data_IF_551060127280
#
_entry.id   IF_551060127280
#
_cell.length_a   1.000
_cell.length_b   1.000
_cell.length_c   1.000
_cell.angle_alpha   90.00
_cell.angle_beta   90.00
_cell.angle_gamma   90.00
#
_symmetry.space_group_name_H-M   'P 1'
#
loop_
_entity.id
_entity.type
_entity.pdbx_description
1 polymer ?
#
# COMPACT_ATOMS: atom_id res chain seq x y z
N UNK A 1 -15.50 -17.00 2.86
CA UNK A 1 -15.37 -15.44 2.02
C UNK A 1 -14.99 -14.20 2.96
N UNK A 2 -13.91 -13.72 3.26
CA UNK A 2 -13.43 -12.72 4.24
C UNK A 2 -13.13 -11.45 3.08
N UNK A 3 -14.15 -10.36 3.59
CA UNK A 3 -13.72 -9.09 2.90
C UNK A 3 -13.14 -7.90 3.49
N UNK A 4 -12.48 -7.69 2.73
CA UNK A 4 -11.90 -6.30 3.59
C UNK A 4 -11.57 -5.09 2.43
N UNK A 5 -12.54 -3.92 3.02
CA UNK A 5 -12.52 -3.01 2.39
C UNK A 5 -12.83 -2.98 0.67
N UNK A 6 -13.69 -3.81 0.15
CA UNK A 6 -13.81 -3.96 -1.40
C UNK A 6 -13.20 -5.51 -1.63
N UNK A 7 -12.06 -5.82 -1.18
CA UNK A 7 -11.36 -6.90 -1.67
C UNK A 7 -11.88 -8.40 -1.39
N UNK A 8 -12.27 -9.28 -1.73
CA UNK A 8 -12.57 -10.56 -1.20
C UNK A 8 -11.45 -11.62 -1.22
N UNK A 9 -11.23 -12.35 -0.19
CA UNK A 9 -10.64 -13.97 -0.18
C UNK A 9 -11.50 -14.78 -0.02
N UNK A 10 -11.71 -15.82 -0.91
CA UNK A 10 -12.55 -16.90 -0.76
C UNK A 10 -11.76 -17.89 0.14
N UNK A 11 -11.60 -18.87 1.11
CA UNK A 11 -10.41 -19.63 1.88
C UNK A 11 -11.54 -20.78 2.21
N UNK A 12 -10.65 -22.00 2.93
CA UNK A 12 -11.20 -22.88 3.28
C UNK A 12 -10.19 -23.31 4.41
N UNK A 13 -10.51 -24.07 5.05
CA UNK A 13 -9.46 -24.63 6.60
C UNK A 13 -8.84 -25.27 5.47
N UNK A 14 -7.43 -25.48 5.50
CA UNK A 14 -6.36 -26.18 5.51
C UNK A 14 -5.62 -26.92 6.80
N UNK A 15 -5.54 -28.40 6.31
CA UNK A 15 -5.11 -29.11 7.38
C UNK A 15 -3.07 -29.04 7.36
N UNK A 16 -2.79 -28.81 8.92
CA UNK A 16 -1.04 -28.48 8.72
C UNK A 16 -0.86 -30.13 9.22
N UNK A 17 0.23 -30.50 8.54
CA UNK A 17 1.10 -31.76 8.64
C UNK A 17 1.92 -31.71 9.18
N UNK A 18 2.39 -30.19 10.50
CA UNK A 18 3.37 -30.27 11.16
C UNK A 18 2.92 -29.19 12.18
N UNK A 19 3.05 -29.41 13.51
CA UNK A 19 3.05 -28.13 14.49
C UNK A 19 3.41 -27.00 13.68
N UNK A 20 2.59 -25.95 14.27
CA UNK A 20 3.33 -24.54 13.65
C UNK A 20 4.03 -24.12 14.65
N UNK A 21 4.95 -23.33 14.47
CA UNK A 21 5.80 -22.11 15.73
C UNK A 21 4.53 -21.41 15.82
N UNK A 22 5.37 -20.74 16.89
CA UNK A 22 4.10 -20.08 17.72
C UNK A 22 4.22 -18.16 16.95
N UNK A 23 3.23 -17.93 16.94
CA UNK A 23 3.02 -16.66 16.47
C UNK A 23 4.11 -15.47 16.66
N UNK A 24 4.59 -15.30 17.82
CA UNK A 24 5.85 -14.53 17.68
C UNK A 24 7.07 -15.54 16.68
N UNK A 25 6.96 -16.29 16.40
CA UNK A 25 8.49 -16.63 15.30
C UNK A 25 8.04 -15.94 14.22
N UNK A 26 6.82 -15.99 13.80
CA UNK A 26 6.69 -15.84 12.49
C UNK A 26 6.92 -13.70 12.51
N UNK A 27 8.12 -13.25 11.87
CA UNK A 27 8.47 -12.19 11.77
C UNK A 27 8.07 -11.68 10.47
N UNK A 28 7.63 -10.56 10.58
CA UNK A 28 6.67 -9.57 8.84
C UNK A 28 8.10 -9.56 8.26
N UNK A 29 8.11 -9.60 6.72
CA UNK A 29 8.91 -9.86 5.67
C UNK A 29 9.61 -10.87 6.02
N UNK A 30 9.88 -12.09 6.56
CA UNK A 30 10.58 -13.50 6.46
C UNK A 30 10.08 -14.13 5.64
N UNK A 31 10.49 -15.25 5.27
CA UNK A 31 9.97 -16.30 4.39
C UNK A 31 9.59 -17.66 5.38
N UNK A 32 8.55 -18.50 5.18
CA UNK A 32 8.79 -19.61 5.84
C UNK A 32 7.93 -20.36 4.98
N UNK A 33 8.10 -21.95 5.23
CA UNK A 33 7.33 -22.56 4.85
C UNK A 33 5.99 -23.86 5.10
N UNK A 34 5.01 -23.75 4.74
CA UNK A 34 3.98 -24.73 4.79
C UNK A 34 3.39 -25.78 4.13
N UNK A 35 3.23 -26.83 4.42
CA UNK A 35 3.68 -28.23 3.70
C UNK A 35 4.36 -28.21 2.66
N UNK A 36 5.73 -27.56 2.67
CA UNK A 36 6.51 -27.48 1.56
C UNK A 36 6.26 -26.68 0.74
N UNK A 37 5.64 -25.28 0.71
CA UNK A 37 4.96 -24.08 -0.40
C UNK A 37 6.01 -22.98 0.47
N UNK A 38 6.07 -22.36 -0.20
CA UNK A 38 7.21 -21.10 0.35
C UNK A 38 6.34 -19.94 0.80
N UNK A 39 5.93 -19.12 1.50
CA UNK A 39 5.05 -18.26 2.32
C UNK A 39 5.88 -16.97 2.68
N UNK A 40 5.61 -15.57 2.55
CA UNK A 40 6.31 -14.31 3.03
C UNK A 40 5.58 -14.15 3.95
N UNK A 41 5.71 -13.50 5.52
CA UNK A 41 5.05 -13.28 6.71
C UNK A 41 4.37 -12.18 6.25
N UNK A 42 3.19 -11.57 5.89
CA UNK A 42 2.55 -10.35 5.74
C UNK A 42 2.30 -9.19 6.71
N UNK A 43 2.04 -10.02 7.59
CA UNK A 43 0.60 -9.60 8.75
C UNK A 43 1.28 -10.45 10.00
N UNK A 44 1.17 -9.67 11.45
CA UNK A 44 1.53 -10.39 12.33
C UNK A 44 1.27 -9.70 13.59
N UNK A 45 -0.23 -9.83 13.79
CA UNK A 45 -0.49 -9.05 15.49
C UNK A 45 -1.63 -9.71 15.86
N UNK A 46 -2.11 -9.06 17.36
CA UNK A 46 -2.97 -9.21 17.95
C UNK A 46 -4.14 -8.55 17.54
N UNK A 47 -5.59 -9.54 17.42
CA UNK A 47 -7.00 -8.67 17.31
C UNK A 47 -7.72 -8.98 18.21
N UNK A 48 -8.70 -8.56 17.84
CA UNK A 48 -10.18 -8.71 18.93
C UNK A 48 -11.34 -9.37 17.75
N UNK A 49 -11.57 -10.38 18.49
CA UNK A 49 -13.65 -10.38 17.45
C UNK A 49 -14.29 -9.90 18.33
N UNK A 50 -15.09 -8.47 17.55
CA UNK A 50 -15.61 -7.78 17.93
C UNK A 50 -17.26 -8.13 17.80
N UNK A 51 -18.08 -8.54 16.75
CA UNK A 51 -19.62 -9.34 16.64
C UNK A 51 -18.97 -10.72 15.80
N UNK A 52 -19.93 -11.02 16.04
CA UNK A 52 -20.50 -12.39 15.26
C UNK A 52 -22.24 -12.41 14.88
N UNK A 53 -22.45 -13.29 13.59
CA UNK A 53 -23.98 -13.26 13.40
C UNK A 53 -23.82 -14.80 12.45
N UNK A 54 -24.99 -15.28 12.28
CA UNK A 54 -25.16 -16.04 11.96
C UNK A 54 -24.92 -17.34 12.05
N UNK A 55 -24.90 -18.23 11.23
CA UNK A 55 -24.11 -19.96 11.55
C UNK A 55 -22.62 -19.56 11.06
N UNK A 56 -22.07 -19.75 12.35
CA UNK A 56 -20.30 -19.62 12.17
C UNK A 56 -19.45 -20.98 12.06
N UNK A 57 -18.68 -21.00 12.00
CA UNK A 57 -17.58 -21.97 12.36
C UNK A 57 -17.09 -21.74 13.84
N UNK A 58 -16.07 -22.46 14.45
CA UNK A 58 -15.73 -22.02 15.87
C UNK A 58 -15.33 -20.64 15.34
N UNK A 59 -15.49 -19.86 16.00
CA UNK A 59 -14.63 -18.67 16.42
C UNK A 59 -14.42 -18.04 17.65
N UNK A 60 -13.09 -17.51 17.93
CA UNK A 60 -12.70 -17.20 19.27
C UNK A 60 -13.54 -16.26 20.24
N UNK A 61 -13.44 -16.37 21.30
CA UNK A 61 -13.90 -15.50 22.18
C UNK A 61 -14.02 -13.96 21.60
N UNK A 62 -15.69 -13.34 21.78
CA UNK A 62 -15.51 -11.83 21.64
C UNK A 62 -15.30 -11.50 22.72
N UNK A 63 -14.65 -10.30 22.58
CA UNK A 63 -13.98 -9.25 23.15
C UNK A 63 -12.36 -9.84 23.50
N UNK A 64 -11.69 -11.07 23.24
CA UNK A 64 -10.43 -11.52 23.76
C UNK A 64 -10.18 -11.50 22.80
N UNK A 65 -8.53 -10.60 23.17
CA UNK A 65 -7.32 -10.77 21.95
C UNK A 65 -6.77 -12.14 21.71
N UNK A 66 -6.38 -12.54 20.21
CA UNK A 66 -5.58 -13.22 20.15
C UNK A 66 -4.89 -13.12 18.67
N UNK A 67 -3.94 -13.73 18.56
CA UNK A 67 -2.73 -13.63 17.01
C UNK A 67 -3.07 -14.03 16.19
N UNK A 68 -3.28 -13.01 15.07
CA UNK A 68 -3.21 -13.74 13.50
C UNK A 68 -2.13 -13.18 12.90
N UNK A 69 -1.50 -13.96 12.10
CA UNK A 69 -1.09 -14.40 11.45
C UNK A 69 -1.10 -14.68 9.53
N UNK A 70 -0.40 -13.77 8.79
CA UNK A 70 -0.93 -13.80 7.46
C UNK A 70 0.33 -14.32 6.88
N UNK A 71 0.06 -15.13 6.05
CA UNK A 71 1.12 -15.35 5.01
C UNK A 71 0.77 -15.02 3.43
N UNK A 72 1.77 -14.84 2.43
CA UNK A 72 1.34 -14.86 1.14
C UNK A 72 2.31 -15.63 0.31
N UNK A 73 1.85 -16.25 -0.55
CA UNK A 73 2.24 -16.80 -1.77
C UNK A 73 2.92 -16.35 -2.88
N UNK A 74 3.94 -16.42 -3.58
CA UNK A 74 4.19 -15.94 -4.76
C UNK A 74 3.16 -15.65 -5.87
N UNK A 75 2.62 -16.68 -6.12
CA UNK A 75 1.27 -17.56 -6.62
C UNK A 75 -0.17 -16.92 -6.51
N UNK A 76 0.08 -15.71 -5.22
CA UNK A 76 -1.54 -15.15 -5.00
C UNK A 76 -1.85 -15.47 -3.93
N UNK A 77 -2.03 -16.68 -3.43
CA UNK A 77 -2.41 -17.37 -2.26
C UNK A 77 -2.49 -16.69 -0.74
N UNK A 78 -3.47 -16.67 -0.08
CA UNK A 78 -3.16 -15.97 0.99
C UNK A 78 -3.80 -17.17 2.31
N UNK A 79 -2.53 -17.27 3.34
CA UNK A 79 -3.10 -17.86 4.24
C UNK A 79 -3.16 -17.80 5.64
N UNK A 80 -3.92 -17.76 6.31
CA UNK A 80 -4.05 -17.15 7.96
C UNK A 80 -3.90 -18.51 8.98
N UNK A 81 -3.90 -17.84 9.70
CA UNK A 81 -2.90 -18.30 11.06
C UNK A 81 -3.90 -17.83 12.32
N UNK A 82 -5.06 -18.01 12.78
CA UNK A 82 -5.84 -18.05 13.84
C UNK A 82 -5.03 -18.53 15.20
N UNK A 83 -4.27 -17.99 15.58
CA UNK A 83 -3.22 -18.24 17.38
C UNK A 83 -5.23 -18.28 18.18
N UNK A 84 -5.89 -19.28 18.69
CA UNK A 84 -6.88 -19.23 19.41
C UNK A 84 -6.29 -18.23 21.14
N UNK A 85 -7.11 -17.34 21.83
CA UNK A 85 -6.91 -17.33 23.14
C UNK A 85 -5.96 -18.41 23.68
N UNK A 86 -4.69 -17.89 24.44
CA UNK A 86 -4.09 -18.51 25.51
C UNK A 86 -4.72 -18.19 27.01
N UNK A 87 -5.56 -19.26 26.62
CA UNK A 87 -6.47 -20.02 28.15
C UNK A 87 -5.73 -19.61 29.45
N UNK A 88 -5.94 -18.60 29.84
CA UNK A 88 -5.52 -18.21 31.26
C UNK A 88 -4.77 -19.27 31.98
N UNK A 89 -3.63 -19.15 32.26
CA UNK A 89 -2.90 -20.10 32.95
C UNK A 89 -3.65 -21.49 34.55
N UNK A 90 -3.69 -22.24 33.93
CA UNK A 90 -4.26 -23.30 34.80
C UNK A 90 -5.00 -24.64 34.32
N UNK A 91 -5.70 -24.97 32.95
CA UNK A 91 -5.82 -25.71 32.92
C UNK A 91 -4.78 -26.45 32.13
N UNK A 92 -4.41 -27.25 32.83
CA UNK A 92 -2.62 -28.32 32.19
C UNK A 92 -3.64 -29.37 30.69
N UNK A 93 -3.49 -29.22 29.31
CA UNK A 93 -3.55 -29.83 28.60
C UNK A 93 -4.35 -28.61 27.44
N UNK A 94 -4.64 -27.62 27.07
CA UNK A 94 -5.77 -27.73 26.47
C UNK A 94 -4.67 -26.56 25.31
N UNK A 95 -4.52 -27.58 24.41
CA UNK A 95 -4.08 -26.71 23.25
C UNK A 95 -4.34 -25.60 22.79
N UNK A 96 -4.18 -24.28 22.58
CA UNK A 96 -4.75 -23.54 21.94
C UNK A 96 -4.92 -23.95 20.76
N UNK A 97 -6.23 -23.69 20.13
CA UNK A 97 -6.67 -24.21 18.64
C UNK A 97 -6.48 -23.30 17.78
N UNK A 98 -5.40 -24.10 17.07
CA UNK A 98 -4.71 -23.48 16.16
C UNK A 98 -5.56 -23.11 14.55
N UNK A 99 -6.68 -22.02 14.29
CA UNK A 99 -6.99 -22.64 12.66
C UNK A 99 -6.11 -21.86 12.01
N UNK A 100 -6.16 -22.89 10.52
CA UNK A 100 -5.37 -22.54 9.29
C UNK A 100 -6.20 -22.89 8.19
N UNK A 101 -6.46 -21.49 7.13
CA UNK A 101 -7.52 -20.97 6.02
C UNK A 101 -6.57 -20.86 5.26
N UNK A 102 -6.11 -21.20 3.84
CA UNK A 102 -6.31 -20.77 2.68
C UNK A 102 -7.08 -20.61 1.77
N UNK A 103 -6.59 -19.70 1.04
CA UNK A 103 -7.48 -18.81 0.24
C UNK A 103 -6.62 -18.28 -0.85
N UNK A 104 -7.47 -17.59 -1.98
CA UNK A 104 -7.11 -16.01 -2.96
C UNK A 104 -7.96 -15.36 -2.92
N UNK A 105 -7.54 -14.19 -3.15
CA UNK A 105 -8.35 -13.00 -3.67
C UNK A 105 -9.12 -13.23 -5.09
N UNK A 106 -10.68 -12.71 -5.28
CA UNK A 106 -11.38 -13.15 -5.73
C UNK A 106 -12.73 -11.74 -6.10
N UNK A 107 -12.70 -11.40 -7.14
CA UNK A 107 -13.99 -10.28 -7.24
C UNK A 107 -15.21 -11.05 -6.87
N UNK A 108 -16.04 -10.25 -6.84
CA UNK A 108 -17.57 -11.31 -6.08
C UNK A 108 -18.44 -11.78 -7.41
N UNK A 109 -17.82 -10.96 -8.21
CA UNK A 109 -18.93 -11.51 -10.06
C UNK A 109 -18.34 -12.47 -10.43
N UNK A 110 -16.69 -12.81 -9.96
CA UNK A 110 -16.52 -14.61 -10.24
C UNK A 110 -16.84 -15.80 -9.40
N UNK A 111 -17.99 -15.32 -8.02
CA UNK A 111 -18.35 -16.12 -6.89
C UNK A 111 -19.70 -16.62 -7.81
N UNK A 112 -20.62 -15.73 -8.89
CA UNK A 112 -21.40 -15.98 -9.40
C UNK A 112 -22.25 -16.51 -8.35
N UNK A 113 -22.72 -15.76 -6.92
CA UNK A 113 -23.70 -15.71 -6.15
C UNK A 113 -25.20 -15.94 -6.73
N UNK A 114 -26.10 -16.47 -6.70
CA UNK A 114 -27.43 -16.46 -6.74
C UNK A 114 -28.55 -15.96 -5.47
N UNK A 115 -28.79 -15.35 -5.83
CA UNK A 115 -29.96 -14.70 -4.65
C UNK A 115 -29.23 -13.34 -4.09
N UNK A 116 -28.20 -12.62 -4.53
CA UNK A 116 -27.42 -11.56 -3.74
C UNK A 116 -28.61 -10.28 -4.56
N UNK A 117 -29.19 -9.67 -3.71
CA UNK A 117 -30.22 -8.24 -3.45
C UNK A 117 -29.12 -7.08 -4.32
N UNK A 118 -29.74 -6.48 -5.81
CA UNK A 118 -29.20 -5.99 -6.49
C UNK A 118 -28.89 -4.32 -5.30
N UNK A 119 -29.26 -4.48 -4.12
CA UNK A 119 -28.38 -3.08 -3.27
C UNK A 119 -27.31 -4.04 -3.07
N UNK A 120 -26.36 -4.82 -3.16
CA UNK A 120 -25.20 -5.47 -1.83
C UNK A 120 -24.36 -4.19 -2.81
N UNK A 121 -24.26 -3.15 -3.32
CA UNK A 121 -23.16 -1.91 -3.09
C UNK A 121 -24.28 -1.12 -1.94
N UNK A 122 -22.86 -1.41 -0.34
CA UNK A 122 -23.06 -0.92 1.12
C UNK A 122 -23.86 0.55 0.37
N UNK A 123 -24.38 0.45 1.71
CA UNK A 123 -25.12 2.00 2.02
C UNK A 123 -24.55 2.47 2.84
N UNK A 124 -23.63 3.30 2.62
CA UNK A 124 -22.95 4.18 3.68
C UNK A 124 -23.97 4.66 4.63
N UNK A 125 -24.56 4.78 6.04
CA UNK A 125 -25.45 5.33 6.82
C UNK A 125 -24.31 6.95 6.93
N UNK A 126 -23.29 7.05 6.54
CA UNK A 126 -22.52 8.54 7.93
C UNK A 126 -22.74 8.29 9.22
N UNK A 127 -21.96 8.83 9.72
CA UNK A 127 -21.84 9.17 10.78
C UNK A 127 -21.63 10.90 10.98
N UNK A 128 -21.94 11.51 12.35
CA UNK A 128 -21.67 12.48 12.64
C UNK A 128 -20.81 12.76 14.08
N UNK A 129 -19.92 13.22 14.21
CA UNK A 129 -20.05 13.82 15.57
C UNK A 129 -19.57 15.93 15.86
N UNK A 130 -18.88 16.10 17.10
CA UNK A 130 -18.43 16.99 17.25
C UNK A 130 -16.72 16.82 17.57
N UNK A 131 -16.30 17.67 16.16
CA UNK A 131 -14.80 17.30 16.73
C UNK A 131 -13.83 17.64 18.27
N UNK A 132 -13.01 16.60 18.24
CA UNK A 132 -12.72 17.00 19.86
C UNK A 132 -10.98 17.78 20.45
N UNK A 133 -11.33 18.37 18.85
CA UNK A 133 -10.48 19.70 19.44
C UNK A 133 -11.05 21.31 19.25
N UNK A 134 -12.48 21.11 18.00
CA UNK A 134 -12.47 22.65 17.82
C UNK A 134 -14.04 22.86 17.94
N UNK A 135 -14.83 21.30 18.61
CA UNK A 135 -16.09 21.56 18.48
C UNK A 135 -16.96 21.14 17.30
N UNK A 136 -16.33 21.58 15.77
CA UNK A 136 -16.88 21.75 14.34
C UNK A 136 -17.37 20.18 14.65
N UNK A 137 -18.61 20.14 13.57
CA UNK A 137 -19.31 18.99 13.19
C UNK A 137 -18.37 18.93 12.10
N UNK A 138 -18.35 17.31 12.46
CA UNK A 138 -17.31 16.31 11.53
C UNK A 138 -18.36 15.03 10.92
N UNK A 139 -18.73 15.10 9.46
CA UNK A 139 -19.37 13.88 9.09
C UNK A 139 -18.13 12.90 8.25
N UNK A 140 -18.46 11.75 8.61
CA UNK A 140 -17.92 10.62 8.41
C UNK A 140 -18.78 9.65 7.39
N UNK A 141 -18.40 9.82 5.96
CA UNK A 141 -19.28 9.13 4.78
C UNK A 141 -19.16 7.41 5.01
N UNK A 142 -18.20 7.26 5.24
CA UNK A 142 -17.37 5.80 4.70
C UNK A 142 -17.84 4.71 6.37
N UNK A 143 -18.50 3.70 6.46
CA UNK A 143 -18.57 3.20 7.65
C UNK A 143 -17.43 2.69 8.21
N UNK A 144 -16.15 2.37 7.19
CA UNK A 144 -15.18 1.49 7.13
C UNK A 144 -14.43 2.25 7.71
N UNK A 145 -14.35 3.69 7.81
CA UNK A 145 -13.65 4.58 8.36
C UNK A 145 -12.71 4.81 9.47
N UNK A 146 -11.43 4.51 10.10
CA UNK A 146 -10.51 4.47 10.80
C UNK A 146 -10.04 5.58 11.39
N UNK A 147 -9.82 6.66 10.43
CA UNK A 147 -9.29 8.01 10.63
C UNK A 147 -10.00 9.26 9.59
N UNK A 148 -10.15 10.02 10.04
CA UNK A 148 -10.71 11.44 9.79
C UNK A 148 -10.15 12.81 10.28
N UNK A 149 -10.04 13.97 8.90
CA UNK A 149 -9.63 15.16 9.57
C UNK A 149 -10.49 16.23 9.38
N UNK A 150 -10.94 17.04 10.67
CA UNK A 150 -11.62 17.55 11.03
C UNK A 150 -11.34 18.97 9.86
N UNK A 151 -12.19 19.47 8.94
CA UNK A 151 -12.36 20.14 8.00
C UNK A 151 -12.15 22.02 8.19
N UNK A 152 -12.86 21.88 9.95
CA UNK A 152 -12.38 23.33 10.46
C UNK A 152 -11.08 23.91 11.42
N UNK A 153 -10.52 22.84 11.71
CA UNK A 153 -9.24 22.72 12.49
C UNK A 153 -7.99 21.54 11.88
N UNK A 154 -8.11 21.29 10.70
CA UNK A 154 -7.23 20.70 10.23
C UNK A 154 -6.68 19.29 11.59
N UNK A 155 -7.26 19.15 12.27
CA UNK A 155 -7.15 18.20 13.51
C UNK A 155 -7.33 16.40 12.66
N UNK A 156 -6.07 15.73 12.83
CA UNK A 156 -6.70 14.38 12.13
C UNK A 156 -7.20 13.53 13.97
N UNK A 157 -8.33 12.65 13.63
CA UNK A 157 -8.99 11.77 14.49
C UNK A 157 -9.18 10.81 14.26
N UNK A 158 -8.87 10.28 15.46
CA UNK A 158 -8.75 8.48 15.58
C UNK A 158 -10.24 8.22 15.72
N UNK A 159 -10.49 7.42 14.57
CA UNK A 159 -12.31 6.63 15.01
C UNK A 159 -11.97 5.43 15.14
N UNK A 160 -10.67 4.63 15.42
CA UNK A 160 -10.48 3.10 15.75
C UNK A 160 -11.66 2.52 16.68
N UNK A 161 -11.58 3.15 17.82
CA UNK A 161 -12.47 2.71 19.10
C UNK A 161 -14.27 3.23 18.95
N UNK A 162 -14.41 3.76 17.57
CA UNK A 162 -15.81 4.47 17.09
C UNK A 162 -15.93 5.62 17.63
N UNK A 163 -17.19 6.28 17.42
CA UNK A 163 -17.08 7.64 17.52
C UNK A 163 -18.32 7.76 19.06
N UNK A 164 -18.15 6.52 19.87
CA UNK A 164 -18.62 6.70 21.10
C UNK A 164 -18.26 7.02 22.36
N UNK A 165 -16.90 7.42 22.28
CA UNK A 165 -16.38 7.10 23.29
C UNK A 165 -14.85 8.65 23.48
N UNK A 166 -14.39 8.70 24.62
CA UNK A 166 -12.84 9.84 24.23
C UNK A 166 -12.49 9.82 22.65
N UNK A 167 -12.48 10.73 22.21
CA UNK A 167 -11.51 10.50 20.38
C UNK A 167 -10.46 10.98 20.96
N UNK A 168 -9.32 10.61 20.35
CA UNK A 168 -7.85 11.01 19.94
C UNK A 168 -7.82 11.50 18.81
N UNK A 169 -7.11 13.00 19.03
CA UNK A 169 -6.52 13.45 17.85
C UNK A 169 -4.90 13.94 18.05
N UNK A 170 -4.76 14.93 16.24
CA UNK A 170 -3.48 14.83 16.52
C UNK A 170 -3.55 16.40 15.59
N UNK A 171 -3.28 17.60 16.39
CA UNK A 171 -2.83 18.68 15.19
C UNK A 171 -1.99 18.94 14.19
N UNK A 172 -2.41 19.40 13.24
CA UNK A 172 -1.55 19.83 11.90
C UNK A 172 -1.89 20.81 11.73
N UNK A 173 -0.51 22.18 11.53
CA UNK A 173 -0.16 22.93 11.08
C UNK A 173 0.38 23.81 10.11
N UNK A 174 0.68 22.66 9.29
CA UNK A 174 0.44 23.26 7.57
C UNK A 174 0.37 22.24 6.92
N UNK A 175 -1.26 22.58 6.19
CA UNK A 175 -1.71 22.17 5.53
C UNK A 175 -0.85 22.11 4.31
N UNK A 176 -1.36 21.02 3.46
CA UNK A 176 -0.74 20.89 2.10
C UNK A 176 -2.14 20.72 1.08
N UNK A 177 -2.12 21.57 0.11
CA UNK A 177 -2.97 22.08 -0.58
C UNK A 177 -3.19 20.61 -2.01
N UNK A 178 -4.25 19.97 -1.76
CA UNK A 178 -4.18 19.03 -3.10
C UNK A 178 -5.27 19.42 -3.97
N UNK A 179 -4.69 19.07 -5.33
CA UNK A 179 -4.76 19.57 -6.41
C UNK A 179 -6.07 18.45 -7.22
N UNK A 180 -6.59 17.69 -6.58
CA UNK A 180 -7.44 16.97 -6.82
C UNK A 180 -8.53 17.40 -5.49
N UNK A 181 -9.69 17.75 -5.28
CA UNK A 181 -10.25 17.95 -4.21
C UNK A 181 -11.11 16.78 -3.55
N UNK A 182 -11.24 16.80 -2.42
CA UNK A 182 -12.24 16.26 -1.49
C UNK A 182 -13.23 16.10 -1.89
N UNK A 183 -13.78 15.03 -2.53
CA UNK A 183 -14.97 14.59 -2.42
C UNK A 183 -15.27 14.76 -4.19
N UNK A 184 -14.08 15.06 -4.69
CA UNK A 184 -14.53 14.84 -6.47
C UNK A 184 -14.80 14.19 -6.55
N UNK A 185 -15.82 13.49 -8.14
CA UNK A 185 -15.72 12.26 -8.54
C UNK A 185 -14.61 12.29 -10.07
N UNK A 186 -14.21 11.64 -10.33
CA UNK A 186 -13.49 10.88 -11.75
C UNK A 186 -13.56 9.77 -12.10
N UNK A 187 -13.56 10.07 -13.28
CA UNK A 187 -13.61 8.37 -14.08
C UNK A 187 -12.54 7.90 -14.91
N UNK A 188 -11.48 7.13 -14.01
CA UNK A 188 -10.27 5.91 -14.10
C UNK A 188 -10.45 4.80 -14.41
N UNK A 189 -9.97 4.42 -15.45
CA UNK A 189 -10.02 3.10 -16.19
C UNK A 189 -10.98 2.73 -16.39
N UNK A 190 -12.23 3.58 -16.76
CA UNK A 190 -13.81 2.39 -16.39
C UNK A 190 -14.32 2.90 -15.39
N UNK A 191 -13.55 3.14 -14.27
CA UNK A 191 -14.60 3.37 -12.98
C UNK A 191 -14.56 5.01 -12.37
N UNK A 192 -15.87 4.64 -12.14
CA UNK A 192 -16.18 6.08 -11.64
C UNK A 192 -15.28 6.33 -10.05
N UNK A 193 -14.82 6.70 -9.73
CA UNK A 193 -13.98 7.06 -8.17
C UNK A 193 -14.50 8.81 -7.69
N UNK A 194 -14.40 8.49 -6.32
CA UNK A 194 -14.67 9.92 -5.40
C UNK A 194 -13.35 9.49 -4.44
N UNK A 195 -12.92 10.56 -4.55
CA UNK A 195 -11.35 11.31 -3.45
C UNK A 195 -12.37 11.23 -2.44
N UNK A 196 -11.52 10.29 -1.52
CA UNK A 196 -12.12 10.61 0.39
C UNK A 196 -11.25 11.06 0.84
N UNK A 197 -9.86 10.51 0.62
CA UNK A 197 -8.45 10.95 1.54
C UNK A 197 -7.48 11.53 0.57
N UNK A 198 -6.53 12.42 1.17
CA UNK A 198 -5.23 12.68 0.68
C UNK A 198 -4.59 12.62 1.98
N UNK A 199 -3.27 12.39 1.36
CA UNK A 199 -1.51 12.47 2.33
C UNK A 199 -0.76 12.87 1.46
N UNK A 200 0.26 13.52 1.85
CA UNK A 200 1.16 14.11 1.63
C UNK A 200 2.22 13.27 2.25
N UNK A 201 3.59 12.53 1.54
CA UNK A 201 4.46 12.00 2.07
C UNK A 201 5.71 12.42 1.71
N UNK A 202 6.95 12.59 2.67
CA UNK A 202 8.39 12.83 2.38
C UNK A 202 9.18 11.44 2.22
N UNK A 203 10.26 11.21 1.29
CA UNK A 203 11.01 10.27 0.63
C UNK A 203 12.21 10.51 0.84
N UNK A 204 13.37 9.56 1.55
CA UNK A 204 14.44 9.52 1.44
C UNK A 204 15.51 8.29 1.37
N UNK A 205 16.16 8.45 0.45
CA UNK A 205 17.00 7.67 -0.11
C UNK A 205 18.29 7.41 1.27
N UNK A 206 18.45 5.82 1.72
CA UNK A 206 19.55 5.88 2.48
C UNK A 206 20.92 6.36 1.99
N UNK A 207 21.63 7.46 2.72
CA UNK A 207 22.93 7.97 2.58
C UNK A 207 22.92 9.19 1.76
N UNK A 208 21.73 9.60 1.59
CA UNK A 208 21.38 11.10 0.89
C UNK A 208 20.79 12.22 1.42
N UNK A 209 21.10 13.32 1.75
CA UNK A 209 20.76 14.35 2.39
C UNK A 209 19.50 14.81 1.65
N UNK A 210 19.18 14.81 0.02
CA UNK A 210 17.80 14.85 -0.89
C UNK A 210 16.61 14.15 -0.36
N UNK A 211 15.81 15.34 -0.06
CA UNK A 211 14.47 14.70 0.62
C UNK A 211 13.37 14.74 -0.64
N UNK A 212 12.71 14.13 -1.07
CA UNK A 212 11.56 14.07 -2.72
C UNK A 212 10.64 14.15 -1.93
N UNK A 213 8.82 15.01 -2.40
CA UNK A 213 7.75 14.80 -1.74
C UNK A 213 6.73 13.78 -2.77
N UNK A 214 5.65 13.03 -2.91
CA UNK A 214 4.58 13.37 -3.64
C UNK A 214 3.33 12.97 -2.52
N UNK A 215 2.13 12.95 -3.62
CA UNK A 215 0.90 13.15 -2.97
C UNK A 215 0.14 11.82 -3.42
N UNK A 216 -0.57 11.21 -2.58
CA UNK A 216 -1.84 10.19 -2.48
C UNK A 216 -2.85 10.81 -2.53
N UNK A 217 -3.83 10.33 -3.28
CA UNK A 217 -5.32 10.45 -2.86
C UNK A 217 -6.06 8.68 -2.94
N UNK A 218 -6.64 8.64 -1.88
CA UNK A 218 -7.42 7.71 -1.69
C UNK A 218 -8.65 7.60 -2.38
N UNK A 219 -9.26 6.97 -3.53
CA UNK A 219 -10.08 6.74 -4.18
C UNK A 219 -11.15 5.36 -3.37
N UNK A 220 -12.68 5.90 -3.73
CA UNK A 220 -13.58 5.17 -3.45
C UNK A 220 -14.34 4.99 -4.34
N UNK A 221 -14.91 3.42 -4.45
CA UNK A 221 -15.54 3.32 -5.21
C UNK A 221 -16.73 1.93 -4.54
N UNK A 222 -18.22 2.04 -4.56
CA UNK A 222 -19.00 1.33 -4.00
C UNK A 222 -18.94 -0.51 -4.24
N UNK A 223 -18.76 -0.51 -5.04
CA UNK A 223 -18.41 -2.25 -6.08
C UNK A 223 -17.01 -2.36 -6.13
N UNK A 224 -15.73 -1.62 -5.89
CA UNK A 224 -14.96 -1.56 -6.36
C UNK A 224 -13.45 -1.66 -5.05
N UNK A 225 -14.09 -1.13 -4.03
CA UNK A 225 -13.57 -0.43 -2.77
C UNK A 225 -12.09 0.52 -3.00
N UNK A 226 -11.40 0.18 -2.17
CA UNK A 226 -10.23 1.46 -2.60
C UNK A 226 -9.45 1.36 -3.83
N UNK A 227 -9.08 2.15 -3.71
CA UNK A 227 -7.49 2.34 -4.77
C UNK A 227 -6.92 3.65 -4.76
N UNK A 228 -5.42 3.93 -4.68
CA UNK A 228 -4.88 4.86 -4.55
C UNK A 228 -4.37 5.38 -6.26
N UNK A 229 -4.32 6.88 -5.92
CA UNK A 229 -4.20 7.95 -7.03
C UNK A 229 -2.39 8.59 -6.45
N UNK A 230 -1.70 7.98 -7.30
CA UNK A 230 -0.35 8.29 -6.55
C UNK A 230 0.16 9.58 -7.72
N UNK A 231 0.47 11.17 -7.13
CA UNK A 231 1.49 11.98 -7.53
C UNK A 231 2.55 11.96 -7.79
N UNK A 232 3.17 11.74 -8.03
CA UNK A 232 4.97 12.32 -8.21
C UNK A 232 5.32 12.89 -9.17
N UNK A 233 6.52 13.22 -9.31
CA UNK A 233 7.60 14.08 -10.18
C UNK A 233 7.42 13.58 -11.48
N UNK A 234 7.57 11.93 -11.49
CA UNK A 234 7.91 11.22 -12.54
C UNK A 234 6.47 10.89 -13.01
N UNK A 235 5.19 11.42 -12.68
CA UNK A 235 3.85 11.04 -13.27
C UNK A 235 3.27 10.62 -12.33
N UNK A 236 1.96 10.64 -12.82
CA UNK A 236 0.50 9.89 -12.05
C UNK A 236 0.78 8.55 -12.03
N UNK A 237 -0.08 7.94 -11.33
CA UNK A 237 -0.23 6.41 -11.03
C UNK A 237 -0.96 5.85 -10.45
N UNK A 238 -1.99 5.20 -10.92
CA UNK A 238 -3.08 4.12 -10.06
C UNK A 238 -2.57 3.14 -9.87
N UNK A 239 -2.52 2.86 -8.35
CA UNK A 239 -2.18 1.98 -7.55
C UNK A 239 -3.23 1.44 -6.81
N UNK A 240 -3.09 -0.14 -6.33
CA UNK A 240 -3.89 -1.06 -6.12
C UNK A 240 -2.89 -1.76 -5.09
N UNK A 241 -3.75 -2.98 -3.71
CA UNK A 241 -2.95 -3.66 -3.19
C UNK A 241 -2.91 -4.68 -4.02
N UNK A 242 -1.64 -5.64 -4.07
CA UNK A 242 -1.25 -6.97 -4.52
C UNK A 242 -1.35 -7.87 -3.59
N UNK A 243 -2.49 -9.13 -4.25
CA UNK A 243 -3.47 -9.97 -3.37
C UNK A 243 -2.32 -11.26 -3.24
N UNK A 244 -0.88 -11.06 -3.46
CA UNK A 244 0.22 -12.10 -3.54
C UNK A 244 1.62 -11.70 -2.62
N UNK A 245 2.38 -12.45 -2.46
CA UNK A 245 3.91 -11.97 -2.05
C UNK A 245 4.62 -12.19 -3.18
N UNK A 246 5.48 -10.72 -3.59
CA UNK A 246 6.29 -11.27 -4.73
C UNK A 246 7.90 -11.39 -4.14
N UNK A 247 8.36 -12.54 -5.16
CA UNK A 247 9.45 -13.19 -4.76
C UNK A 247 10.65 -12.06 -5.44
N UNK A 248 11.58 -11.55 -4.11
CA UNK A 248 12.67 -10.84 -4.07
C UNK A 248 13.67 -11.95 -4.75
N UNK A 249 14.22 -11.75 -6.19
CA UNK A 249 15.52 -12.14 -6.01
C UNK A 249 16.81 -11.55 -5.92
N UNK A 250 18.02 -12.54 -4.97
CA UNK A 250 19.26 -12.29 -4.46
C UNK A 250 19.70 -11.49 -3.61
N UNK A 251 20.69 -11.05 -2.90
CA UNK A 251 21.27 -10.86 -1.65
C UNK A 251 20.58 -9.39 -1.53
N UNK A 252 20.82 -8.48 -2.24
CA UNK A 252 20.47 -7.10 -2.96
C UNK A 252 18.87 -6.98 -3.16
N UNK A 253 18.12 -7.85 -3.16
CA UNK A 253 16.78 -7.70 -3.48
C UNK A 253 16.43 -6.88 -4.93
N UNK A 254 17.46 -6.71 -5.92
CA UNK A 254 16.95 -5.71 -7.14
C UNK A 254 16.22 -6.03 -7.91
N UNK A 255 15.59 -7.29 -8.02
CA UNK A 255 14.64 -7.39 -8.92
C UNK A 255 13.16 -8.18 -7.88
N UNK A 256 12.13 -7.92 -8.30
CA UNK A 256 10.45 -9.02 -7.41
C UNK A 256 9.80 -9.59 -8.93
N UNK A 257 9.58 -10.64 -8.35
CA UNK A 257 8.79 -11.21 -9.74
C UNK A 257 7.09 -11.87 -9.14
N UNK A 258 6.32 -11.35 -9.91
CA UNK A 258 5.10 -11.35 -9.49
C UNK A 258 4.15 -11.71 -10.24
N UNK A 259 3.13 -12.62 -10.22
CA UNK A 259 2.75 -13.22 -11.40
C UNK A 259 2.91 -13.46 -12.78
N UNK A 260 4.45 -13.96 -12.77
CA UNK A 260 5.26 -14.83 -13.68
C UNK A 260 5.80 -12.63 -14.26
N UNK A 261 5.81 -11.35 -13.81
CA UNK A 261 6.27 -11.02 -14.37
C UNK A 261 7.92 -10.41 -13.51
N UNK A 262 8.70 -10.16 -14.12
CA UNK A 262 10.04 -9.38 -13.49
C UNK A 262 9.43 -8.26 -13.30
N UNK A 263 9.78 -7.95 -12.42
CA UNK A 263 10.31 -5.93 -12.17
C UNK A 263 11.84 -5.49 -11.56
N UNK A 264 12.11 -4.53 -12.15
CA UNK A 264 13.81 -4.06 -11.22
C UNK A 264 13.29 -3.36 -10.36
N UNK A 265 14.05 -2.84 -9.60
CA UNK A 265 14.01 -2.18 -8.40
C UNK A 265 14.79 -0.96 -8.96
N UNK A 266 13.96 0.03 -8.99
CA UNK A 266 14.08 1.54 -9.29
C UNK A 266 14.96 2.45 -8.08
N UNK A 267 13.58 2.34 -6.54
CA UNK A 267 13.78 2.90 -5.42
C UNK A 267 14.14 2.32 -4.44
N UNK A 268 14.49 3.00 -3.73
CA UNK A 268 14.84 2.18 -1.90
C UNK A 268 14.75 3.39 -0.90
N UNK A 269 13.53 3.50 -0.23
CA UNK A 269 14.09 4.81 0.38
C UNK A 269 13.01 4.89 1.86
N UNK A 270 13.46 5.65 2.56
CA UNK A 270 12.31 5.55 4.10
C UNK A 270 11.60 6.68 3.67
N UNK A 271 10.26 6.80 4.15
CA UNK A 271 9.05 7.68 3.91
C UNK A 271 8.58 7.65 5.28
N UNK A 272 7.99 8.95 5.36
CA UNK A 272 7.56 9.76 6.54
C UNK A 272 5.84 10.57 5.79
N UNK A 273 4.52 10.20 6.48
CA UNK A 273 3.43 10.89 6.56
C UNK A 273 3.32 12.49 6.74
N UNK A 274 3.42 13.36 5.96
CA UNK A 274 3.77 14.25 6.83
C UNK A 274 2.64 15.48 7.24
N UNK A 275 1.46 15.38 6.07
CA UNK A 275 0.28 15.43 6.26
C UNK A 275 -0.86 14.58 5.93
N UNK A 276 -2.16 14.64 6.46
CA UNK A 276 -3.40 14.22 5.47
C UNK A 276 -4.59 14.88 5.78
N UNK A 277 -5.53 14.61 5.04
CA UNK A 277 -6.94 15.10 4.90
C UNK A 277 -7.41 14.18 3.87
N UNK A 278 -9.02 14.24 4.95
CA UNK A 278 -10.13 13.44 4.54
C UNK A 278 -10.76 12.03 5.28
N UNK A 279 -11.08 11.06 4.87
CA UNK A 279 -11.27 9.88 5.51
C UNK A 279 -10.37 8.66 4.58
N UNK A 280 -9.76 8.22 5.81
CA UNK A 280 -9.23 6.98 5.21
C UNK A 280 -9.72 5.56 6.22
N UNK A 281 -9.60 4.25 5.70
CA UNK A 281 -10.11 3.06 6.20
C UNK A 281 -8.81 2.62 6.97
N UNK A 282 -7.98 2.69 7.26
CA UNK A 282 -6.81 2.21 8.80
C UNK A 282 -6.59 3.26 9.42
N UNK A 283 -6.15 3.12 10.57
CA UNK A 283 -5.54 4.41 11.51
C UNK A 283 -4.28 5.11 10.59
N UNK A 284 -4.29 6.14 10.07
CA UNK A 284 -3.37 7.05 9.63
C UNK A 284 -2.77 7.61 10.61
N UNK A 285 -1.45 8.08 10.62
CA UNK A 285 -0.79 9.37 11.63
C UNK A 285 0.21 10.24 10.79
N UNK A 286 -0.02 11.47 11.43
CA UNK A 286 1.32 12.10 10.58
C UNK A 286 2.64 11.19 11.87
N UNK A 287 3.29 11.49 10.92
CA UNK A 287 4.93 11.31 11.40
C UNK A 287 5.36 9.35 11.52
N UNK A 288 4.03 8.89 10.54
CA UNK A 288 4.11 7.38 10.30
C UNK A 288 5.62 7.05 9.40
N UNK A 289 6.12 6.37 9.78
CA UNK A 289 7.38 5.92 9.03
C UNK A 289 7.10 4.64 8.41
N UNK A 290 8.02 4.60 7.05
CA UNK A 290 7.59 3.14 6.53
C UNK A 290 9.22 3.26 5.67
N UNK A 291 9.47 2.01 5.68
CA UNK A 291 10.34 1.00 4.19
C UNK A 291 9.74 0.89 3.43
N UNK A 292 10.61 1.62 1.61
CA UNK A 292 9.66 1.65 0.80
C UNK A 292 10.62 1.11 -0.72
N UNK A 293 10.25 0.41 -1.43
CA UNK A 293 11.02 -0.25 -2.24
C UNK A 293 9.72 -0.14 -3.51
N UNK A 294 10.48 0.71 -4.46
CA UNK A 294 9.59 1.08 -5.87
C UNK A 294 10.65 -0.56 -7.21
N UNK A 295 9.64 -0.81 -8.02
CA UNK A 295 10.38 -1.67 -8.32
C UNK A 295 9.29 -1.43 -9.97
N UNK A 296 9.56 -1.74 -11.29
CA UNK A 296 9.21 -1.38 -12.56
C UNK A 296 9.52 -2.28 -13.61
N UNK A 297 8.49 -2.43 -14.38
CA UNK A 297 8.84 -3.06 -15.67
C UNK A 297 7.78 -2.54 -16.69
N UNK A 298 7.81 -2.98 -18.26
CA UNK A 298 7.31 -2.35 -18.80
C UNK A 298 5.64 -2.72 -18.79
N UNK A 299 5.28 -3.85 -17.93
CA UNK A 299 4.01 -4.27 -17.96
C UNK A 299 3.35 -3.10 -16.51
N UNK A 300 4.05 -2.48 -15.79
CA UNK A 300 3.66 -1.85 -14.83
C UNK A 300 4.74 -1.26 -13.45
N UNK A 301 3.95 -1.34 -12.95
CA UNK A 301 4.66 -0.56 -11.28
C UNK A 301 4.72 -1.17 -10.28
N UNK A 302 5.55 -2.14 -9.29
CA UNK A 302 5.03 -2.89 -8.20
C UNK A 302 5.98 -1.99 -6.84
N UNK A 303 5.18 -1.71 -5.92
CA UNK A 303 6.14 -1.15 -4.21
C UNK A 303 5.99 -2.44 -3.21
N UNK A 304 6.85 -2.45 -2.65
CA UNK A 304 6.85 -2.83 -1.36
C UNK A 304 6.80 -1.35 -0.14
N UNK A 305 5.53 -1.65 0.45
CA UNK A 305 5.99 -0.94 2.05
C UNK A 305 6.07 -1.63 3.07
N UNK A 306 7.12 -1.45 4.39
CA UNK A 306 7.19 -2.00 4.89
C UNK A 306 6.87 -1.21 6.90
N UNK A 307 6.49 -1.68 7.03
CA UNK A 307 6.64 -1.04 8.57
C UNK A 307 6.73 -2.33 9.61
N UNK A 308 6.88 -2.20 10.75
CA UNK A 308 7.25 -3.06 11.90
C UNK A 308 6.40 -4.59 11.87
N UNK A 309 5.19 -4.49 12.01
CA UNK A 309 4.23 -5.16 12.04
C UNK A 309 3.69 -5.20 10.71
N UNK A 310 3.74 -5.04 9.41
CA UNK A 310 3.20 -5.34 8.12
C UNK A 310 4.38 -5.04 6.74
N UNK A 311 3.95 -5.91 5.99
CA UNK A 311 4.70 -5.77 4.36
C UNK A 311 3.56 -5.91 3.49
N UNK A 312 3.19 -4.57 2.98
CA UNK A 312 1.78 -4.23 1.78
C UNK A 312 2.87 -3.92 0.86
N UNK A 313 2.01 -5.17 -0.38
CA UNK A 313 2.32 -5.17 -1.93
C UNK A 313 1.25 -4.42 -2.68
N UNK A 314 2.03 -3.68 -3.57
CA UNK A 314 1.22 -2.98 -4.58
C UNK A 314 1.45 -2.77 -5.81
N UNK A 315 0.09 -3.09 -6.70
CA UNK A 315 0.49 -3.03 -8.39
C UNK A 315 0.13 -1.42 -9.10
N UNK A 316 0.36 -1.19 -9.53
CA UNK A 316 -0.21 -0.28 -10.33
C UNK A 316 0.45 -0.03 -11.77
N UNK A 317 -0.17 1.07 -12.40
CA UNK A 317 0.32 1.57 -14.10
C UNK A 317 0.18 3.06 -13.39
N UNK A 318 0.89 3.36 -14.82
CA UNK A 318 0.95 5.09 -15.03
C UNK A 318 -0.18 5.61 -15.99
N UNK A 319 -0.66 6.50 -15.93
CA UNK A 319 -1.57 7.18 -15.96
C UNK A 319 -1.07 8.63 -16.27
N UNK A 320 -1.60 9.45 -17.91
CA UNK A 320 -1.15 10.50 -18.13
C UNK A 320 -1.52 11.75 -17.19
N UNK A 321 -1.07 12.67 -17.19
CA UNK A 321 -1.60 13.80 -17.04
C UNK A 321 -2.65 14.71 -17.10
N UNK A 322 -3.08 15.10 -18.73
CA UNK A 322 -3.91 15.41 -19.36
C UNK A 322 -5.13 14.72 -18.76
N UNK A 323 -4.81 12.71 -18.82
CA UNK A 323 -5.90 11.92 -18.62
C UNK A 323 -6.96 11.95 -17.31
N UNK A 324 -5.34 12.30 -16.07
CA UNK A 324 -6.24 12.73 -14.78
C UNK A 324 -6.72 13.75 -14.51
N UNK A 325 -6.37 15.43 -15.13
CA UNK A 325 -7.06 16.38 -15.55
C UNK A 325 -8.16 16.15 -15.78
N UNK A 326 -8.60 15.79 -16.97
CA UNK A 326 -9.75 15.50 -17.35
C UNK A 326 -10.74 14.30 -16.89
N UNK A 327 -10.32 13.59 -16.36
CA UNK A 327 -11.02 12.84 -15.33
C UNK A 327 -11.86 13.71 -14.09
N UNK A 328 -10.98 14.06 -13.60
CA UNK A 328 -11.91 15.11 -12.95
C UNK A 328 -12.37 16.20 -13.24
N UNK A 329 -12.25 16.63 -14.13
CA UNK A 329 -13.26 17.70 -14.73
C UNK A 329 -12.45 19.28 -14.79
N UNK A 330 -10.75 19.02 -14.91
CA UNK A 330 -10.63 20.39 -14.30
C UNK A 330 -9.13 20.67 -15.84
N UNK A 331 -9.95 20.48 -16.52
CA UNK A 331 -8.71 20.47 -17.98
C UNK A 331 -8.62 22.00 -18.12
N UNK A 332 -9.03 22.85 -17.20
CA UNK A 332 -8.96 24.71 -17.30
C UNK A 332 -7.38 24.73 -16.24
N UNK A 333 -7.17 23.71 -15.70
CA UNK A 333 -6.16 23.51 -14.80
C UNK A 333 -5.07 22.72 -15.28
N UNK A 334 -4.88 21.66 -16.04
CA UNK A 334 -4.73 21.03 -16.82
C UNK A 334 -2.95 21.35 -16.68
N UNK A 335 -2.47 22.02 -16.37
CA UNK A 335 -0.96 22.87 -16.44
C UNK A 335 -0.69 22.82 -14.81
N UNK A 336 -1.31 22.46 -13.88
CA UNK A 336 -0.65 21.84 -12.63
C UNK A 336 -0.66 20.76 -12.17
N UNK A 337 -1.34 19.59 -13.72
CA UNK A 337 -1.60 18.38 -13.16
C UNK A 337 -0.06 17.55 -14.40
N UNK A 338 0.66 18.77 -14.78
CA UNK A 338 1.82 18.14 -15.94
C UNK A 338 3.17 17.33 -14.78
N UNK A 339 3.48 16.59 -14.93
CA UNK A 339 4.26 15.91 -14.66
C UNK A 339 5.18 15.52 -15.66
N UNK A 340 6.42 14.71 -15.47
CA UNK A 340 7.22 14.52 -16.66
C UNK A 340 6.82 13.31 -17.09
N UNK A 341 5.87 12.60 -17.15
CA UNK A 341 5.07 11.77 -17.49
C UNK A 341 6.27 10.39 -18.45
N UNK A 342 7.14 10.06 -17.38
CA UNK A 342 8.16 9.26 -17.69
C UNK A 342 7.34 8.32 -18.22
N UNK A 343 7.71 7.48 -19.11
CA UNK A 343 6.93 6.35 -19.85
C UNK A 343 6.90 5.11 -19.25
N UNK A 344 5.96 4.38 -19.18
CA UNK A 344 6.54 2.90 -18.56
C UNK A 344 7.52 2.10 -19.10
N UNK A 345 8.05 2.19 -18.59
CA UNK A 345 9.55 1.84 -18.12
C UNK A 345 9.35 0.54 -19.26
N UNK A 346 10.17 0.99 -20.18
CA UNK A 346 10.87 0.32 -21.11
C UNK A 346 12.21 -0.36 -20.21
N UNK A 347 12.45 -1.89 -19.95
CA UNK A 347 13.52 -2.30 -19.56
C UNK A 347 14.72 -1.39 -20.20
N UNK A 348 15.48 -0.44 -18.65
CA UNK A 348 16.55 0.24 -19.16
C UNK A 348 17.32 -1.05 -20.41
N UNK A 349 17.65 -0.56 -21.22
CA UNK A 349 18.62 -2.06 -22.15
C UNK A 349 19.83 -2.63 -21.35
N UNK A 350 19.75 -3.49 -20.78
CA UNK A 350 20.61 -4.15 -20.46
C UNK A 350 21.36 -4.05 -20.72
N UNK A 351 22.72 -2.58 -20.88
CA UNK A 351 23.78 -2.38 -21.79
C UNK A 351 24.70 -3.52 -21.15
N UNK A 352 24.61 -4.27 -22.44
CA UNK A 352 25.00 -5.47 -22.41
C UNK A 352 26.81 -5.33 -21.59
N UNK A 353 27.36 -6.24 -21.21
CA UNK A 353 28.33 -5.78 -20.50
C UNK A 353 29.85 -5.47 -21.32
N UNK A 354 29.67 -5.93 -22.92
CA UNK A 354 29.94 -5.69 -24.24
C UNK A 354 30.01 -4.25 -24.45
N UNK A 355 29.06 -4.01 -24.18
CA UNK A 355 28.66 -2.10 -25.14
C UNK A 355 29.26 -1.39 -23.86
N UNK A 356 29.14 -1.66 -22.34
CA UNK A 356 30.04 -1.02 -21.17
C UNK A 356 31.47 -1.17 -21.80
N UNK A 357 31.63 -1.89 -21.89
CA UNK A 357 33.32 -2.39 -22.36
C UNK A 357 33.56 -1.81 -23.86
N UNK A 358 32.90 -1.62 -24.77
CA UNK A 358 32.70 -1.17 -26.01
C UNK A 358 33.09 0.53 -26.06
N UNK A 359 32.54 1.21 -24.70
CA UNK A 359 32.26 2.59 -24.35
C UNK A 359 33.56 2.94 -23.74
N UNK A 360 34.01 2.47 -22.98
CA UNK A 360 35.03 2.27 -22.49
C UNK A 360 36.40 2.20 -23.41
N UNK A 361 36.48 1.24 -24.04
CA UNK A 361 37.33 1.42 -25.45
C UNK A 361 37.88 2.56 -26.16
N UNK A 362 36.10 2.70 -26.42
CA UNK A 362 36.57 3.94 -27.39
C UNK A 362 36.56 5.46 -26.25
N UNK A 363 36.33 5.23 -25.30
CA UNK A 363 36.32 6.85 -24.50
C UNK A 363 38.30 6.29 -24.35
N UNK A 364 38.76 5.47 -24.29
CA UNK A 364 40.07 5.41 -24.02
C UNK A 364 40.62 5.88 -25.09
N UNK A 365 40.30 5.34 -25.95
CA UNK A 365 41.01 5.49 -27.51
C UNK A 365 41.41 6.99 -27.71
N UNK A 366 39.92 7.77 -27.50
CA UNK A 366 39.38 8.97 -27.44
C UNK A 366 40.33 9.60 -26.66
N UNK A 367 40.80 9.13 -25.37
CA UNK A 367 41.42 9.70 -24.36
C UNK A 367 43.33 9.73 -24.82
N UNK A 368 43.37 8.86 -25.18
CA UNK A 368 44.84 8.15 -26.06
C UNK A 368 44.91 9.25 -27.31
N UNK A 369 43.88 9.58 -28.17
CA UNK A 369 44.12 10.33 -29.25
C UNK A 369 44.12 12.32 -28.83
N UNK A 370 43.43 12.53 -27.47
CA UNK A 370 43.59 13.47 -27.15
C UNK A 370 44.79 13.53 -26.33
N UNK A 371 45.47 12.91 -25.51
CA UNK A 371 46.97 13.22 -25.06
C UNK A 371 47.56 13.26 -26.11
N UNK A 372 47.49 13.41 -27.05
CA UNK A 372 48.28 14.32 -28.19
C UNK A 372 47.96 15.78 -28.71
N UNK A 373 46.73 16.56 -28.08
CA UNK A 373 46.64 17.57 -27.98
C UNK A 373 46.40 18.37 -26.83
N UNK A 374 47.09 19.29 -26.38
CA UNK A 374 47.52 19.96 -25.17
C UNK A 374 46.00 20.50 -24.26
N UNK A 375 46.09 20.23 -23.13
CA UNK A 375 46.02 21.45 -22.04
C UNK A 375 45.10 22.43 -22.49
N UNK A 376 43.68 22.98 -21.86
CA UNK A 376 43.13 24.04 -21.33
C UNK A 376 42.05 23.67 -20.52
N UNK A 377 41.64 24.29 -19.13
CA UNK A 377 40.99 23.63 -18.41
C UNK A 377 39.47 24.41 -18.58
N UNK A 378 38.52 23.69 -18.66
CA UNK A 378 37.30 24.14 -17.53
C UNK A 378 36.29 23.55 -16.63
N UNK A 379 35.84 23.97 -15.85
CA UNK A 379 34.93 23.51 -15.11
C UNK A 379 33.47 23.32 -15.57
N UNK A 380 32.58 22.14 -15.07
CA UNK A 380 31.49 22.12 -15.44
C UNK A 380 30.71 21.56 -14.64
N UNK A 381 29.62 22.11 -13.74
CA UNK A 381 29.19 20.31 -12.65
C UNK A 381 28.18 19.93 -13.52
N UNK A 382 28.03 18.47 -13.03
CA UNK A 382 27.10 17.73 -13.46
C UNK A 382 25.60 18.14 -12.75
N UNK A 383 24.63 17.82 -13.06
CA UNK A 383 23.05 18.35 -12.55
C UNK A 383 22.55 17.04 -12.47
N UNK A 384 22.79 16.54 -10.86
CA UNK A 384 22.21 15.33 -10.80
C UNK A 384 20.56 15.27 -10.93
N UNK A 385 19.66 14.67 -11.62
CA UNK A 385 18.19 14.44 -12.09
C UNK A 385 18.04 13.79 -10.85
N UNK A 386 17.25 14.69 -9.60
CA UNK A 386 16.80 13.63 -8.10
C UNK A 386 15.39 12.59 -9.09
N UNK A 387 15.76 11.09 -8.86
CA UNK A 387 14.64 10.33 -9.11
C UNK A 387 13.57 10.70 -8.58
N UNK A 388 12.65 10.78 -8.92
CA UNK A 388 10.99 11.10 -8.81
C UNK A 388 10.70 9.62 -8.35
N UNK A 389 10.31 9.45 -7.27
CA UNK A 389 9.55 8.64 -6.56
C UNK A 389 8.38 8.00 -6.84
N UNK A 390 7.78 6.71 -7.30
CA UNK A 390 6.41 5.83 -7.32
C UNK A 390 5.92 5.90 -5.80
N UNK A 391 5.08 6.60 -5.78
CA UNK A 391 4.63 6.52 -4.28
C UNK A 391 4.33 4.99 -3.56
N UNK A 392 4.60 4.64 -2.62
CA UNK A 392 4.09 3.64 -2.16
C UNK A 392 3.07 4.06 -1.13
N UNK A 393 2.11 3.14 -0.58
CA UNK A 393 1.03 3.71 0.16
C UNK A 393 0.79 2.83 1.43
N UNK A 394 0.54 3.07 2.50
CA UNK A 394 0.50 2.37 3.93
C UNK A 394 -0.89 2.01 3.46
N UNK A 395 -1.21 0.38 3.59
CA UNK A 395 -2.30 0.20 4.12
C UNK A 395 -2.35 -0.05 5.93
N UNK A 396 -2.01 0.83 6.67
CA UNK A 396 -1.96 0.24 8.10
C UNK A 396 -3.36 -0.05 8.99
N UNK A 397 -3.07 -1.28 8.77
CA UNK A 397 -4.05 -1.79 9.89
C UNK A 397 -5.11 -2.70 9.47
N UNK A 398 -4.97 -3.59 10.01
CA UNK A 398 -5.49 -5.06 10.76
C UNK A 398 -6.67 -5.66 9.44
N UNK A 399 -6.35 -6.07 8.80
CA UNK A 399 -7.50 -7.59 8.21
C UNK A 399 -8.42 -7.92 9.55
N UNK A 400 -8.91 -7.70 9.79
CA UNK A 400 -10.34 -8.08 9.82
C UNK A 400 -11.38 -7.51 11.02
#
# INVERSE_FOLDING_TARGET
>A
LSEDNGAYVFSRPLDVQRVLPAAEQFRVGMTTAINGKPYSVAFNEQVVLLSAQGELPKLPPLGQPFSVVELRSPEGEVLSIDYGPVSAVGAAGAAASTAVSAGRAVLLEDLQFTGLKDESAREEKGRQFACPNCGSAVSVLLDSSKSITCRACNSLIDLTNGVGGELRHAEQHEPVKALIPLGATGQLQGVQWQVVGFQHRMGQEPGDDEQFGWDEYLLYNRKRGFSFLVDSTDGWSMVKPATGAPTMAGSTARTATYLGTTYALQYSYNAETTYVAGEFYWPVSRGQKTFNRDFASAKGLLSLEQTPNEVTWSVGSKIGSNTVAEAFGLKDQAALFKRDDVKPFSASPQIAMSTIVLFVILILVVFIMSSCISSMGSSGGGYRSSGGSYGGYSSGGGHK
#
